data_IF_647292654702
#
_entry.id   IF_647292654702
#
_cell.length_a   1.000
_cell.length_b   1.000
_cell.length_c   1.000
_cell.angle_alpha   90.00
_cell.angle_beta   90.00
_cell.angle_gamma   90.00
#
_symmetry.space_group_name_H-M   'P 1'
#
loop_
_entity.id
_entity.type
_entity.pdbx_description
1 polymer ?
#
# COMPACT_ATOMS: atom_id res chain seq x y z
N UNK A 1 12.20 -48.25 -12.44
CA UNK A 1 11.96 -47.60 -10.93
C UNK A 1 12.46 -45.97 -10.68
N UNK A 2 11.41 -45.27 -11.29
CA UNK A 2 12.13 -43.78 -11.31
C UNK A 2 12.07 -43.00 -9.67
N UNK A 3 13.23 -42.74 -9.46
CA UNK A 3 13.32 -41.97 -8.34
C UNK A 3 13.12 -40.70 -8.08
N UNK A 4 12.02 -40.04 -8.17
CA UNK A 4 11.96 -38.24 -8.14
C UNK A 4 12.81 -37.73 -7.07
N UNK A 5 13.82 -36.62 -7.82
CA UNK A 5 14.97 -36.72 -6.85
C UNK A 5 14.00 -35.02 -5.78
N UNK A 6 13.21 -34.80 -4.97
CA UNK A 6 12.63 -33.51 -4.48
C UNK A 6 14.18 -32.47 -4.25
N UNK A 7 14.80 -32.23 -5.26
CA UNK A 7 15.73 -30.87 -4.95
C UNK A 7 15.46 -29.53 -5.34
N UNK A 8 14.08 -29.80 -6.27
CA UNK A 8 13.48 -28.48 -6.19
C UNK A 8 11.88 -28.13 -5.62
N UNK A 9 11.62 -27.72 -4.60
CA UNK A 9 10.43 -27.29 -3.85
C UNK A 9 9.88 -26.17 -4.74
N UNK A 10 9.46 -26.23 -5.47
CA UNK A 10 8.77 -25.19 -6.24
C UNK A 10 7.86 -24.32 -5.21
N UNK A 11 8.16 -24.13 -4.16
CA UNK A 11 7.53 -23.56 -3.26
C UNK A 11 6.34 -22.29 -3.89
N UNK A 12 5.15 -22.87 -4.44
CA UNK A 12 4.25 -22.61 -4.92
C UNK A 12 4.04 -20.93 -4.30
N UNK A 13 4.43 -19.89 -4.97
CA UNK A 13 4.12 -18.63 -4.62
C UNK A 13 3.02 -17.87 -4.53
N UNK A 14 2.27 -17.90 -3.34
CA UNK A 14 0.71 -17.67 -2.76
C UNK A 14 1.21 -16.12 -3.43
N UNK A 15 0.43 -15.51 -3.88
CA UNK A 15 0.43 -14.04 -4.63
C UNK A 15 -0.38 -13.52 -3.69
N UNK A 16 -1.03 -13.83 -2.69
CA UNK A 16 -1.77 -13.13 -1.63
C UNK A 16 -0.67 -13.17 -0.31
N UNK A 17 0.63 -13.30 -0.31
CA UNK A 17 1.11 -12.96 0.94
C UNK A 17 1.60 -11.61 0.20
N UNK A 18 1.57 -11.02 -0.72
CA UNK A 18 2.37 -9.87 -0.98
C UNK A 18 0.98 -8.55 -1.44
N UNK A 19 -0.23 -8.84 -1.33
CA UNK A 19 -1.40 -9.08 -1.20
C UNK A 19 -2.01 -7.51 -0.29
N UNK A 20 -1.91 -6.23 0.07
CA UNK A 20 -2.30 -5.37 0.43
C UNK A 20 -3.63 -5.35 0.83
N UNK A 21 -3.61 -6.12 2.13
CA UNK A 21 -5.54 -6.13 2.67
C UNK A 21 -6.01 -4.87 3.35
N UNK A 22 -7.13 -5.01 3.66
CA UNK A 22 -7.99 -3.72 4.23
C UNK A 22 -7.30 -3.26 5.24
N UNK A 23 -6.75 -3.79 6.07
CA UNK A 23 -5.86 -3.30 7.26
C UNK A 23 -5.07 -2.39 7.01
N UNK A 24 -3.96 -3.04 5.61
CA UNK A 24 -2.78 -2.25 5.13
C UNK A 24 -3.27 -1.27 4.64
N UNK A 25 -4.35 -0.93 3.46
CA UNK A 25 -5.30 0.63 2.89
C UNK A 25 -5.09 1.29 4.16
N UNK A 26 -5.98 1.00 5.72
CA UNK A 26 -6.09 1.63 6.64
C UNK A 26 -4.68 2.43 7.12
N UNK A 27 -4.16 1.62 7.48
CA UNK A 27 -2.67 1.59 7.86
C UNK A 27 -1.84 3.20 7.16
N UNK A 28 -2.24 2.79 5.61
CA UNK A 28 -0.96 3.38 4.50
C UNK A 28 -1.93 4.78 4.78
N UNK A 29 -3.34 4.79 4.65
CA UNK A 29 -4.09 6.01 5.03
C UNK A 29 -3.56 7.02 6.27
N UNK A 30 -3.81 6.44 7.11
CA UNK A 30 -3.14 6.84 8.53
C UNK A 30 -1.95 7.37 8.24
N UNK A 31 -1.06 6.48 7.93
CA UNK A 31 0.61 7.40 7.33
C UNK A 31 0.20 8.59 6.40
N UNK A 32 -0.62 8.45 5.36
CA UNK A 32 -0.85 9.71 4.30
C UNK A 32 -0.95 10.93 5.24
N UNK A 33 -2.16 10.66 5.82
CA UNK A 33 -2.97 11.89 6.77
C UNK A 33 -1.96 12.66 7.41
N UNK A 34 -1.57 11.80 8.63
CA UNK A 34 -0.06 12.31 9.13
C UNK A 34 1.10 13.32 8.46
N UNK A 35 1.32 12.65 7.12
CA UNK A 35 1.98 13.27 6.20
C UNK A 35 1.68 14.65 5.66
N UNK A 36 0.11 14.63 5.26
CA UNK A 36 -0.54 15.55 4.73
C UNK A 36 -0.45 16.88 6.07
N UNK A 37 -1.11 16.43 7.46
CA UNK A 37 -0.69 17.23 8.24
C UNK A 37 0.48 18.17 8.48
N UNK A 38 2.01 17.39 8.39
CA UNK A 38 2.85 18.11 8.24
C UNK A 38 3.49 18.58 7.10
N UNK A 39 3.29 18.26 5.63
CA UNK A 39 3.43 18.86 4.55
C UNK A 39 2.08 20.22 5.00
N UNK A 40 1.31 20.31 5.36
CA UNK A 40 0.22 21.53 5.36
C UNK A 40 1.06 22.51 6.59
N UNK A 41 1.85 22.02 7.41
CA UNK A 41 2.70 22.72 8.27
C UNK A 41 4.17 23.50 7.56
N UNK A 42 4.04 23.85 7.19
CA UNK A 42 5.46 23.45 6.27
C UNK A 42 4.93 24.91 4.59
N UNK A 43 5.69 26.57 5.30
CA UNK A 43 5.21 27.55 4.48
C UNK A 43 5.79 27.45 2.92
N UNK A 44 7.04 26.42 2.88
CA UNK A 44 7.25 25.80 1.33
C UNK A 44 6.80 25.29 0.51
N UNK A 45 5.99 24.54 1.23
CA UNK A 45 5.36 23.25 0.38
C UNK A 45 3.76 23.58 -0.45
N UNK A 46 4.31 23.13 -2.05
CA UNK A 46 3.61 23.75 -2.73
C UNK A 46 2.37 23.29 -2.81
N UNK A 47 0.85 24.00 -3.14
CA UNK A 47 -0.24 23.81 -3.45
C UNK A 47 -0.62 22.52 -4.08
N UNK A 48 0.30 22.43 -5.38
CA UNK A 48 0.07 21.41 -6.05
C UNK A 48 0.48 19.79 -5.04
N UNK A 49 1.57 19.84 -4.40
CA UNK A 49 2.09 18.76 -3.70
C UNK A 49 0.93 17.98 -3.22
N UNK A 50 0.52 18.73 -2.17
CA UNK A 50 -0.74 19.03 -0.98
C UNK A 50 -1.96 18.22 -2.19
N UNK A 51 -2.29 18.83 -3.06
CA UNK A 51 -3.61 18.32 -3.83
C UNK A 51 -3.01 16.51 -4.36
N UNK A 52 -2.03 17.02 -4.65
CA UNK A 52 -1.41 15.15 -5.26
C UNK A 52 -1.47 14.45 -4.09
N UNK A 53 -0.92 14.55 -2.74
CA UNK A 53 -1.28 13.91 -1.58
C UNK A 53 -3.03 13.55 -1.19
N UNK A 54 -3.54 14.70 -1.22
CA UNK A 54 -5.00 14.46 -1.36
C UNK A 54 -5.83 13.12 -2.03
N UNK A 55 -5.07 13.93 -3.31
CA UNK A 55 -5.68 12.72 -4.54
C UNK A 55 -5.23 11.08 -3.82
N UNK A 56 -4.21 10.95 -4.04
CA UNK A 56 -3.61 9.84 -2.87
C UNK A 56 -4.11 9.09 -1.86
N UNK A 57 -4.59 9.57 -0.96
CA UNK A 57 -5.24 9.86 -0.24
C UNK A 57 -6.70 9.49 -0.30
N UNK A 58 -7.25 9.85 -1.22
CA UNK A 58 -9.19 9.23 -2.05
C UNK A 58 -8.71 8.09 -2.27
N UNK A 59 -7.66 7.86 -3.64
CA UNK A 59 -7.31 6.57 -3.97
C UNK A 59 -6.95 5.46 -3.01
N UNK A 60 -6.10 5.62 -1.73
CA UNK A 60 -6.45 4.53 -0.73
C UNK A 60 -7.67 4.29 -0.27
N UNK A 61 -8.46 5.27 0.22
CA UNK A 61 -10.07 5.05 0.76
C UNK A 61 -10.96 4.24 0.13
N UNK A 62 -10.58 4.68 -1.59
CA UNK A 62 -11.68 4.12 -2.33
C UNK A 62 -11.38 2.81 -2.63
N UNK A 63 -9.61 1.92 -2.42
CA UNK A 63 -9.74 0.80 -2.23
C UNK A 63 -9.97 -0.05 -1.64
N UNK A 64 -9.78 0.58 0.09
CA UNK A 64 -9.95 0.24 1.34
C UNK A 64 -11.67 -0.47 1.20
N UNK A 65 -12.60 0.62 0.87
CA UNK A 65 -14.11 0.82 0.76
C UNK A 65 -13.82 -0.59 -0.09
N UNK A 66 -13.71 -1.22 -1.41
CA UNK A 66 -14.30 -1.90 -2.69
C UNK A 66 -13.46 -2.95 -1.52
N UNK A 67 -12.40 -3.42 -0.82
CA UNK A 67 -12.74 -4.43 0.05
C UNK A 67 -12.85 -4.96 1.32
#
# INVERSE_FOLDING_TARGET
MYRKNPIYRTTTYDRKVGQLRKEDYLKIRQILNLYLEEQQSIDTTTNDEINDLKTLIWKVDHQAERM
#
